data_IF_448994873761
#
_entry.id   IF_448994873761
#
_cell.length_a   1.000
_cell.length_b   1.000
_cell.length_c   1.000
_cell.angle_alpha   90.00
_cell.angle_beta   90.00
_cell.angle_gamma   90.00
#
_symmetry.space_group_name_H-M   'P 1'
#
loop_
_entity.id
_entity.type
_entity.pdbx_description
1 polymer ?
#
# COMPACT_ATOMS: atom_id res chain seq x y z
N UNK A 1 28.24 3.98 26.70
CA UNK A 1 28.64 2.88 26.11
C UNK A 1 26.57 2.26 26.23
N UNK A 2 26.50 1.87 25.41
CA UNK A 2 24.64 1.38 25.00
C UNK A 2 24.77 -0.17 25.07
N UNK A 3 24.18 -0.84 26.96
CA UNK A 3 24.53 -1.87 27.65
C UNK A 3 24.32 -3.27 26.21
N UNK A 4 25.04 -3.61 25.88
CA UNK A 4 24.57 -5.54 24.70
C UNK A 4 23.42 -5.98 25.67
N UNK A 5 22.91 -5.85 26.62
CA UNK A 5 21.32 -6.55 27.27
C UNK A 5 20.21 -5.81 26.86
N UNK A 6 20.47 -4.62 27.04
CA UNK A 6 19.21 -3.22 26.75
C UNK A 6 19.25 -3.36 24.72
N UNK A 7 20.27 -4.10 24.02
CA UNK A 7 19.60 -4.28 22.74
C UNK A 7 18.98 -5.31 22.56
N UNK A 8 19.77 -6.84 23.07
CA UNK A 8 18.52 -7.70 23.13
C UNK A 8 17.47 -8.28 23.48
N UNK A 9 17.29 -6.99 24.40
CA UNK A 9 15.99 -7.19 25.13
C UNK A 9 15.23 -6.18 24.10
N UNK A 10 15.39 -4.78 23.73
CA UNK A 10 14.70 -4.51 22.48
C UNK A 10 14.45 -5.53 21.87
N UNK A 11 15.40 -5.97 20.94
CA UNK A 11 14.98 -6.87 20.18
C UNK A 11 14.19 -7.92 20.00
N UNK A 12 14.39 -8.32 21.26
CA UNK A 12 13.39 -9.48 21.73
C UNK A 12 11.61 -9.10 21.57
N UNK A 13 12.07 -7.86 21.83
CA UNK A 13 10.55 -7.36 22.00
C UNK A 13 10.11 -6.68 20.76
N UNK A 14 10.86 -6.09 19.61
CA UNK A 14 10.46 -5.45 18.72
C UNK A 14 10.51 -6.75 17.44
N UNK A 15 11.38 -7.89 17.54
CA UNK A 15 10.99 -9.07 16.61
C UNK A 15 9.50 -9.37 16.37
N UNK A 16 8.66 -10.11 17.76
CA UNK A 16 7.18 -10.26 16.91
C UNK A 16 6.71 -8.87 16.95
N UNK A 17 6.82 -7.94 17.28
CA UNK A 17 6.14 -6.77 16.54
C UNK A 17 6.18 -6.77 14.56
N UNK A 18 6.74 -7.21 14.63
CA UNK A 18 8.07 -7.32 13.19
C UNK A 18 7.42 -8.02 12.11
N UNK A 19 7.48 -9.63 12.84
CA UNK A 19 6.52 -10.28 11.78
C UNK A 19 5.33 -10.66 12.01
N UNK A 20 4.69 -9.76 13.16
CA UNK A 20 2.68 -9.42 13.14
C UNK A 20 2.64 -8.36 12.35
N UNK A 21 3.72 -7.55 11.57
CA UNK A 21 3.46 -6.33 10.93
C UNK A 21 3.85 -7.07 9.80
N UNK A 22 5.29 -7.78 9.51
CA UNK A 22 5.15 -8.65 8.00
C UNK A 22 3.97 -9.31 7.64
N UNK A 23 2.99 -10.45 8.37
CA UNK A 23 2.04 -11.17 8.62
C UNK A 23 1.00 -9.99 7.78
N UNK A 24 0.87 -9.01 8.42
CA UNK A 24 -0.21 -8.08 8.00
C UNK A 24 -0.13 -7.43 6.70
N UNK A 25 1.05 -7.11 6.34
CA UNK A 25 1.69 -6.69 5.40
C UNK A 25 1.50 -7.34 4.45
N UNK A 26 1.90 -8.29 4.04
CA UNK A 26 1.46 -9.89 3.84
C UNK A 26 -0.21 -10.15 3.23
N UNK A 27 -0.83 -10.07 4.04
CA UNK A 27 -2.11 -10.17 3.93
C UNK A 27 -2.89 -8.77 3.17
N UNK A 28 -2.12 -7.63 3.42
CA UNK A 28 -2.94 -6.72 2.49
C UNK A 28 -2.10 -6.62 1.15
N UNK A 29 -0.92 -6.81 1.01
CA UNK A 29 -0.57 -6.91 -0.47
C UNK A 29 -1.84 -8.21 -1.25
N UNK A 30 -1.51 -9.58 -0.45
CA UNK A 30 -3.18 -10.65 -0.90
C UNK A 30 -4.25 -9.89 -1.32
N UNK A 31 -4.60 -9.05 -0.78
CA UNK A 31 -6.18 -8.55 -0.43
C UNK A 31 -5.73 -6.80 -1.67
N UNK A 32 -4.90 -6.61 -2.08
CA UNK A 32 -4.34 -5.43 -2.81
C UNK A 32 -4.07 -5.78 -4.15
N UNK A 33 -3.39 -6.82 -4.28
CA UNK A 33 -2.89 -6.95 -5.85
C UNK A 33 -3.04 -8.44 -6.20
N UNK A 34 -3.38 -9.24 -5.51
CA UNK A 34 -3.79 -10.37 -5.95
C UNK A 34 -5.77 -10.90 -6.06
N UNK A 35 -6.22 -9.58 -5.72
CA UNK A 35 -8.24 -10.07 -5.48
C UNK A 35 -8.12 -8.77 -7.05
N UNK A 36 -7.29 -7.75 -6.93
CA UNK A 36 -7.57 -7.27 -8.64
C UNK A 36 -7.10 -7.94 -9.56
N UNK A 37 -5.84 -8.29 -10.16
CA UNK A 37 -5.37 -9.39 -10.44
C UNK A 37 -6.56 -10.66 -10.76
N UNK A 38 -7.34 -11.28 -10.22
CA UNK A 38 -7.82 -12.35 -10.09
C UNK A 38 -9.42 -12.19 -10.97
N UNK A 39 -9.72 -10.73 -10.89
CA UNK A 39 -11.34 -9.76 -11.46
C UNK A 39 -10.82 -9.40 -12.59
N UNK A 40 -9.57 -9.06 -12.87
CA UNK A 40 -9.15 -8.62 -14.12
C UNK A 40 -7.85 -8.79 -14.67
N UNK A 41 -7.82 -10.07 -15.54
CA UNK A 41 -6.32 -9.94 -15.99
C UNK A 41 -5.20 -9.24 -16.57
N UNK A 42 -4.17 -8.96 -15.98
CA UNK A 42 -3.16 -7.74 -16.26
C UNK A 42 -2.77 -7.55 -17.68
N UNK A 43 -2.97 -8.49 -18.51
CA UNK A 43 -2.94 -8.46 -20.16
C UNK A 43 -4.02 -7.73 -20.26
N UNK A 44 -4.97 -7.49 -20.03
CA UNK A 44 -6.02 -7.06 -20.82
C UNK A 44 -6.20 -5.09 -20.63
N UNK A 45 -4.76 -4.89 -19.70
CA UNK A 45 -5.32 -3.62 -19.04
C UNK A 45 -3.97 -3.00 -19.70
N UNK A 46 -4.33 -1.53 -19.69
CA UNK A 46 -2.96 -0.50 -20.41
C UNK A 46 -2.06 -0.34 -19.67
N UNK A 47 -0.41 -0.41 -20.07
CA UNK A 47 1.22 -0.74 -19.58
C UNK A 47 0.45 0.20 -18.77
N UNK A 48 0.25 1.64 -18.89
CA UNK A 48 0.09 2.48 -17.88
C UNK A 48 -0.57 2.17 -16.59
N UNK A 49 -2.01 1.86 -16.78
CA UNK A 49 -2.11 1.25 -15.54
C UNK A 49 -1.78 0.27 -14.43
N UNK A 50 -1.25 -0.59 -14.89
CA UNK A 50 0.11 -1.23 -14.73
C UNK A 50 1.07 -0.67 -13.30
N UNK A 51 1.56 -0.02 -13.67
CA UNK A 51 2.26 1.24 -13.51
C UNK A 51 1.65 1.77 -12.22
N UNK A 52 0.64 2.40 -12.54
CA UNK A 52 -0.39 2.96 -11.32
C UNK A 52 -0.35 1.80 -10.11
N UNK A 53 -1.23 0.87 -10.55
CA UNK A 53 -1.11 -0.67 -9.69
C UNK A 53 -0.30 -1.00 -8.83
N UNK A 54 0.77 -0.75 -9.13
CA UNK A 54 2.04 -0.90 -8.51
C UNK A 54 2.60 -0.11 -7.52
N UNK A 55 2.85 0.91 -7.93
CA UNK A 55 2.68 2.20 -7.04
C UNK A 55 2.05 2.52 -6.12
N UNK A 56 0.51 1.89 -6.12
CA UNK A 56 -0.88 1.61 -5.48
C UNK A 56 -0.17 0.85 -4.18
N UNK A 57 0.03 -0.67 -4.88
CA UNK A 57 0.39 -1.88 -3.47
C UNK A 57 1.65 -1.34 -3.27
N UNK A 58 2.65 -0.77 -3.56
CA UNK A 58 3.79 -0.28 -2.98
C UNK A 58 3.35 0.64 -1.56
N UNK A 59 2.96 1.70 -2.08
CA UNK A 59 2.24 2.54 -0.97
C UNK A 59 1.81 1.98 -0.06
N UNK A 60 0.53 0.82 -0.30
CA UNK A 60 0.00 0.58 0.45
C UNK A 60 0.44 -0.53 1.85
N UNK A 61 1.94 -1.35 0.74
CA UNK A 61 2.49 -2.46 1.37
C UNK A 61 3.09 -2.03 2.36
N UNK A 62 4.00 -1.04 2.05
CA UNK A 62 5.11 -0.27 2.64
C UNK A 62 4.30 0.14 4.01
N UNK A 63 3.23 1.40 4.30
CA UNK A 63 2.71 1.49 5.30
C UNK A 63 2.25 0.66 6.06
N UNK A 64 1.50 -0.29 5.60
CA UNK A 64 1.12 -1.36 6.39
C UNK A 64 1.42 -2.28 7.11
N UNK A 65 3.22 -2.03 6.84
CA UNK A 65 4.46 -3.07 7.71
C UNK A 65 4.83 -1.47 8.44
N UNK A 66 4.58 -0.49 7.94
CA UNK A 66 6.02 0.97 8.84
C UNK A 66 4.71 1.19 10.02
N UNK A 67 3.41 0.95 9.85
CA UNK A 67 2.36 1.60 10.68
C UNK A 67 2.12 0.45 11.57
N UNK A 68 2.39 -0.90 11.06
CA UNK A 68 2.66 -1.74 12.27
C UNK A 68 3.31 -1.98 13.10
N UNK A 69 4.77 -1.56 12.33
CA UNK A 69 6.23 -1.80 13.30
C UNK A 69 5.97 -0.67 14.29
N UNK A 70 5.78 0.27 13.95
CA UNK A 70 5.33 1.35 14.89
C UNK A 70 4.47 1.49 16.36
N UNK A 71 3.64 0.32 15.93
CA UNK A 71 2.33 -0.08 16.76
C UNK A 71 2.29 0.21 17.96
N UNK A 72 1.84 1.26 18.82
CA UNK A 72 1.94 1.08 20.32
C UNK A 72 2.47 2.35 19.74
N UNK A 73 3.53 3.56 19.48
CA UNK A 73 3.78 4.37 19.44
C UNK A 73 3.00 5.73 18.94
N UNK A 74 3.50 6.91 19.10
CA UNK A 74 2.56 8.37 18.99
C UNK A 74 2.92 8.12 17.37
N UNK A 75 4.47 7.60 16.99
CA UNK A 75 4.44 7.52 15.40
C UNK A 75 3.28 6.30 14.77
N UNK A 76 2.28 5.41 15.46
CA UNK A 76 1.75 5.21 14.54
C UNK A 76 0.51 6.20 13.88
N UNK A 77 0.20 6.74 14.93
CA UNK A 77 -0.95 7.81 14.22
C UNK A 77 -0.05 9.12 13.09
N UNK A 78 1.09 8.98 13.73
CA UNK A 78 1.78 10.14 12.60
C UNK A 78 1.45 9.36 11.07
N UNK A 79 2.45 7.83 10.87
CA UNK A 79 2.68 7.29 9.64
C UNK A 79 1.07 6.77 8.95
N UNK A 80 -0.18 6.54 9.93
CA UNK A 80 -1.84 6.49 9.70
C UNK A 80 -2.16 7.81 8.84
N UNK A 81 -1.77 8.96 9.60
CA UNK A 81 -2.24 9.94 9.03
C UNK A 81 -1.55 10.23 7.56
N UNK A 82 0.10 10.09 7.58
CA UNK A 82 0.80 10.11 6.13
C UNK A 82 0.34 9.24 5.21
N UNK A 83 0.30 7.88 5.27
CA UNK A 83 -0.80 7.18 4.15
C UNK A 83 -1.93 7.56 3.99
N UNK A 84 -2.93 7.96 4.72
CA UNK A 84 -4.21 8.76 4.64
C UNK A 84 -3.61 9.50 3.29
N UNK A 85 -3.02 10.69 3.73
CA UNK A 85 -2.35 11.81 2.77
C UNK A 85 -1.77 11.72 1.50
N UNK A 86 -1.14 10.59 1.55
CA UNK A 86 -0.12 9.97 0.21
C UNK A 86 -1.39 9.03 -0.09
N UNK A 87 -2.21 8.64 -0.25
CA UNK A 87 -3.25 7.88 -0.90
C UNK A 87 -3.86 8.95 -1.30
N UNK A 88 -4.43 10.16 -0.68
CA UNK A 88 -5.08 10.98 -1.34
C UNK A 88 -4.77 11.65 -2.54
N UNK A 89 -3.36 12.14 -2.39
CA UNK A 89 -2.41 13.08 -3.44
C UNK A 89 -2.35 11.86 -4.32
N UNK A 90 -1.98 10.59 -4.49
CA UNK A 90 -1.95 9.30 -5.13
C UNK A 90 -3.23 9.43 -6.21
N UNK A 91 -4.05 9.29 -5.37
CA UNK A 91 -5.17 9.21 -6.20
C UNK A 91 -5.49 10.27 -7.06
N UNK A 92 -5.23 11.56 -6.59
CA UNK A 92 -5.53 12.56 -7.55
C UNK A 92 -4.65 12.85 -8.25
N UNK A 93 -3.53 12.39 -8.67
CA UNK A 93 -2.68 12.37 -9.66
C UNK A 93 -3.30 11.36 -10.29
N UNK A 94 -3.56 9.71 -10.25
CA UNK A 94 -3.80 8.96 -10.76
C UNK A 94 -5.25 9.39 -11.56
N UNK A 95 -6.03 9.65 -11.34
CA UNK A 95 -7.12 10.43 -12.03
C UNK A 95 -7.29 11.96 -12.74
N UNK A 96 -6.17 12.09 -12.56
CA UNK A 96 -5.62 13.33 -13.18
C UNK A 96 -6.79 14.82 -12.81
N UNK A 97 -7.46 14.49 -11.36
CA UNK A 97 -8.22 15.62 -10.77
C UNK A 97 -9.75 14.91 -11.12
N UNK A 98 -9.76 14.11 -11.09
CA UNK A 98 -11.45 13.47 -11.60
C UNK A 98 -11.62 13.11 -12.81
N UNK A 99 -10.92 13.01 -13.82
CA UNK A 99 -11.61 12.97 -15.17
C UNK A 99 -12.02 11.41 -15.64
N UNK A 100 -12.48 10.60 -15.31
CA UNK A 100 -12.94 9.17 -15.89
C UNK A 100 -13.09 9.77 -17.26
N UNK A 101 -12.90 9.79 -17.96
CA UNK A 101 -12.64 10.05 -19.74
C UNK A 101 -12.81 8.31 -19.87
N UNK A 102 -14.41 8.06 -19.61
CA UNK A 102 -15.40 6.71 -20.04
C UNK A 102 -15.00 6.99 -21.92
N UNK A 103 -14.25 7.18 -22.17
CA UNK A 103 -14.18 7.11 -23.92
C UNK A 103 -15.19 5.77 -23.84
N UNK A 104 -16.39 5.93 -24.05
CA UNK A 104 -16.91 4.76 -24.77
C UNK A 104 -16.99 4.98 -26.64
N UNK A 105 -16.38 3.95 -27.13
CA UNK A 105 -16.34 4.07 -28.56
C UNK A 105 -18.11 3.98 -28.69
N UNK A 106 -18.70 5.22 -29.37
CA UNK A 106 -19.36 5.37 -30.02
C UNK A 106 -19.58 4.69 -31.49
N UNK A 107 -20.15 3.11 -31.24
CA UNK A 107 -20.03 2.47 -32.39
C UNK A 107 -21.28 3.30 -33.21
N UNK A 108 -20.06 3.84 -34.53
CA UNK A 108 -20.97 4.42 -35.44
C UNK A 108 -22.18 3.64 -36.29
N UNK A 109 -22.95 3.13 -35.73
CA UNK A 109 -23.92 2.21 -36.81
C UNK A 109 -24.11 3.81 -38.13
N UNK A 110 -23.50 3.28 -39.24
CA UNK A 110 -23.91 3.73 -40.47
C UNK A 110 -25.35 3.02 -41.02
#
# INVERSE_FOLDING_TARGET
MVDERSRKKLMNMLIPRTIKAALWGTFTYVFVYYLPRLIYPMDVLPLEYNQFLYLFVGIAVFFAVVVKFFSGTILEHAFSIARALILIIYFVAVFNGGIISLTMPMEETT
#
